data_IF_878647688541
#
_entry.id   IF_878647688541
#
_cell.length_a   1.000
_cell.length_b   1.000
_cell.length_c   1.000
_cell.angle_alpha   90.00
_cell.angle_beta   90.00
_cell.angle_gamma   90.00
#
_symmetry.space_group_name_H-M   'P 1'
#
loop_
_entity.id
_entity.type
_entity.pdbx_description
1 polymer ?
#
# COMPACT_ATOMS: atom_id res chain seq x y z
N UNK A 1 3.21 13.60 -4.57
CA UNK A 1 4.68 13.06 -4.67
C UNK A 1 5.50 12.63 -3.64
N UNK A 2 5.85 11.86 -3.13
CA UNK A 2 6.52 10.99 -1.95
C UNK A 2 7.42 11.55 -1.15
N UNK A 3 8.32 12.53 -1.99
CA UNK A 3 9.91 13.32 -2.12
C UNK A 3 8.96 14.70 -1.72
N UNK A 4 7.47 15.15 -1.15
CA UNK A 4 7.21 16.33 -0.59
C UNK A 4 7.13 15.40 1.05
N UNK A 5 7.14 14.42 1.41
CA UNK A 5 6.81 13.88 2.76
C UNK A 5 8.31 12.97 3.06
N UNK A 6 8.78 12.25 2.59
CA UNK A 6 10.22 11.81 2.97
C UNK A 6 11.44 12.93 2.53
N UNK A 7 11.46 13.58 4.07
CA UNK A 7 12.55 14.40 4.45
C UNK A 7 14.00 14.14 4.24
N UNK A 8 14.10 13.15 4.64
CA UNK A 8 15.66 12.69 4.65
C UNK A 8 15.66 11.67 3.37
N UNK A 9 15.44 11.30 2.62
CA UNK A 9 15.01 10.69 1.42
C UNK A 9 15.67 9.09 1.63
N UNK A 10 14.51 8.63 2.91
CA UNK A 10 14.84 7.13 2.92
C UNK A 10 14.19 6.36 2.62
N UNK A 11 12.96 6.92 1.23
CA UNK A 11 11.82 5.45 0.90
C UNK A 11 12.37 6.50 -0.39
N UNK A 12 12.40 4.84 -1.12
CA UNK A 12 12.53 4.53 -2.86
C UNK A 12 10.95 4.37 -3.02
N UNK A 13 10.47 4.48 -4.08
CA UNK A 13 8.85 4.88 -4.58
C UNK A 13 9.45 4.30 -5.75
N UNK A 14 8.86 2.90 -6.59
CA UNK A 14 9.03 2.51 -7.91
C UNK A 14 7.49 2.01 -8.57
N UNK A 15 7.40 2.81 -9.63
CA UNK A 15 5.87 2.29 -9.91
C UNK A 15 6.04 2.23 -11.61
N UNK A 16 5.77 0.69 -11.84
CA UNK A 16 5.79 0.03 -13.42
C UNK A 16 4.66 -1.03 -13.17
N UNK A 17 4.13 -1.08 -14.51
CA UNK A 17 3.47 -1.99 -14.60
C UNK A 17 2.12 -2.09 -14.04
N UNK A 18 1.49 -1.03 -12.66
CA UNK A 18 0.21 -1.50 -12.28
C UNK A 18 0.73 -1.94 -10.93
N UNK A 19 2.37 -2.24 -10.19
CA UNK A 19 2.96 -2.76 -9.25
C UNK A 19 3.57 -1.27 -8.50
N UNK A 20 3.79 -1.09 -7.90
CA UNK A 20 4.07 -0.02 -7.12
C UNK A 20 4.64 -0.37 -5.31
N UNK A 21 6.33 -0.64 -5.56
CA UNK A 21 6.90 -0.99 -4.78
C UNK A 21 7.57 0.28 -3.44
N UNK A 22 7.08 0.39 -2.27
CA UNK A 22 7.70 1.75 -1.63
C UNK A 22 8.72 0.22 -0.53
N UNK A 23 10.11 1.01 -0.43
CA UNK A 23 10.98 0.50 -0.21
C UNK A 23 12.12 1.49 1.32
N UNK A 24 12.76 0.93 2.13
CA UNK A 24 13.29 1.87 3.10
C UNK A 24 14.87 1.10 3.14
N UNK A 25 15.37 1.85 3.25
CA UNK A 25 17.28 1.62 3.80
C UNK A 25 17.17 0.55 4.83
N UNK A 26 16.18 0.48 5.52
CA UNK A 26 16.30 -0.70 6.45
C UNK A 26 15.99 -2.38 6.16
N UNK A 27 15.70 -2.13 4.88
CA UNK A 27 15.49 -3.62 4.51
C UNK A 27 13.84 -4.05 4.32
N UNK A 28 13.20 -2.93 4.38
CA UNK A 28 11.53 -3.01 4.66
C UNK A 28 10.97 -2.81 3.01
N UNK A 29 10.12 -3.50 2.65
CA UNK A 29 9.34 -3.45 1.60
C UNK A 29 8.28 -3.93 1.31
N UNK A 30 7.24 -2.64 0.88
CA UNK A 30 5.88 -2.68 0.88
C UNK A 30 5.80 -2.55 -0.92
N UNK A 31 4.62 -4.08 -1.22
CA UNK A 31 4.25 -3.81 -2.82
C UNK A 31 2.91 -3.77 -2.37
N UNK A 32 2.07 -3.12 -3.52
CA UNK A 32 0.69 -2.23 -4.07
C UNK A 32 0.91 -3.30 -5.25
N UNK A 33 -0.42 -4.08 -5.69
CA UNK A 33 -0.47 -4.75 -7.28
C UNK A 33 -2.06 -4.38 -7.54
N UNK A 34 -1.99 -3.43 -9.05
CA UNK A 34 -3.31 -3.52 -9.71
C UNK A 34 -3.46 -5.11 -10.12
N UNK A 35 -4.01 -6.16 -9.43
CA UNK A 35 -4.10 -7.68 -10.18
C UNK A 35 -5.07 -7.70 -11.15
N UNK A 36 -5.16 -7.12 -12.49
CA UNK A 36 -6.10 -7.18 -13.10
C UNK A 36 -7.15 -8.56 -13.39
N UNK A 37 -6.55 -9.84 -13.38
CA UNK A 37 -7.47 -10.66 -13.63
C UNK A 37 -8.05 -11.20 -12.62
N UNK A 38 -7.71 -10.65 -11.33
CA UNK A 38 -9.00 -10.60 -9.99
C UNK A 38 -9.90 -9.54 -10.08
N UNK A 39 -9.68 -8.63 -10.74
CA UNK A 39 -10.05 -7.17 -10.86
C UNK A 39 -10.08 -6.69 -9.30
N UNK A 40 -8.67 -6.80 -8.70
CA UNK A 40 -8.19 -6.66 -7.09
C UNK A 40 -7.30 -5.77 -6.75
N UNK A 41 -7.08 -5.50 -5.96
CA UNK A 41 -5.58 -4.84 -5.46
C UNK A 41 -5.35 -5.74 -4.29
N UNK A 42 -3.67 -6.09 -4.40
CA UNK A 42 -2.89 -7.05 -3.71
C UNK A 42 -2.19 -5.76 -3.15
N UNK A 43 -1.85 -6.03 -1.61
CA UNK A 43 -1.04 -5.60 -0.96
C UNK A 43 0.23 -7.20 -0.42
N UNK A 44 1.11 -6.68 -0.22
CA UNK A 44 1.98 -7.30 0.56
C UNK A 44 3.04 -6.45 1.36
N UNK A 45 3.05 -6.44 2.41
CA UNK A 45 3.08 -5.61 4.08
C UNK A 45 3.82 -6.60 4.56
N UNK A 46 5.21 -6.16 5.25
CA UNK A 46 5.92 -6.71 6.35
C UNK A 46 5.14 -7.07 7.55
N UNK A 47 3.98 -6.43 7.91
CA UNK A 47 3.32 -5.94 8.88
C UNK A 47 2.39 -7.35 8.56
N UNK A 48 1.40 -6.83 7.98
CA UNK A 48 0.08 -8.01 7.82
C UNK A 48 -0.52 -8.85 6.60
N UNK A 49 1.08 -9.23 6.00
CA UNK A 49 1.38 -10.16 5.08
C UNK A 49 0.81 -9.51 3.57
N UNK A 50 0.03 -10.86 3.06
CA UNK A 50 -0.74 -10.44 1.99
C UNK A 50 -2.11 -10.50 2.18
N UNK A 51 -2.86 -9.34 1.87
CA UNK A 51 -4.08 -8.25 1.51
C UNK A 51 -4.77 -8.17 0.65
N UNK A 52 -5.87 -8.61 0.37
CA UNK A 52 -6.53 -8.33 -0.88
C UNK A 52 -7.95 -7.24 -0.47
N UNK A 53 -7.95 -6.43 -1.55
CA UNK A 53 -9.04 -5.85 -1.54
C UNK A 53 -9.87 -6.03 -3.24
N UNK A 54 -11.15 -5.71 -2.71
CA UNK A 54 -12.35 -6.00 -3.93
C UNK A 54 -12.63 -5.03 -4.39
N UNK A 55 -13.34 -4.26 -5.22
CA UNK A 55 -14.20 -3.00 -5.45
C UNK A 55 -15.99 -3.52 -4.59
N UNK A 56 -16.06 -2.43 -3.87
CA UNK A 56 -17.65 -2.35 -3.46
C UNK A 56 -17.99 -1.38 -4.12
N UNK A 57 -19.35 -1.63 -4.97
CA UNK A 57 -19.78 -0.83 -6.38
C UNK A 57 -21.10 0.31 -5.54
N UNK A 58 -21.21 -0.58 -3.40
CA UNK A 58 -21.92 0.36 -2.77
C UNK A 58 -22.17 1.52 -2.45
N UNK A 59 -20.51 1.21 -1.88
CA UNK A 59 -19.31 2.83 -1.00
C UNK A 59 -18.88 3.04 -2.10
N UNK A 60 -18.40 2.42 -3.20
CA UNK A 60 -17.75 2.81 -4.39
C UNK A 60 -16.18 2.61 -3.65
N UNK A 61 -15.90 1.69 -2.69
CA UNK A 61 -14.61 1.56 -2.07
C UNK A 61 -13.80 0.60 -2.44
N UNK A 62 -12.16 0.13 -1.79
CA UNK A 62 -11.79 -0.65 -1.90
C UNK A 62 -11.96 -1.62 -0.72
N UNK A 63 -12.21 -2.82 -0.13
CA UNK A 63 -12.48 -3.48 1.08
C UNK A 63 -11.60 -4.97 0.95
N UNK A 64 -11.51 -5.14 2.06
CA UNK A 64 -11.11 -5.84 2.60
C UNK A 64 -11.54 -7.40 2.85
N UNK A 65 -11.28 -8.48 2.99
CA UNK A 65 -11.94 -9.49 3.53
C UNK A 65 -12.60 -9.18 4.88
N UNK A 66 -11.53 -8.48 5.92
CA UNK A 66 -11.61 -8.21 7.17
C UNK A 66 -12.44 -6.79 7.47
N UNK A 67 -12.91 -5.93 6.22
CA UNK A 67 -13.74 -4.92 6.22
C UNK A 67 -12.64 -3.96 6.38
N UNK A 68 -11.38 -3.71 5.94
CA UNK A 68 -11.15 -2.95 6.12
C UNK A 68 -11.12 -1.51 4.64
N UNK A 69 -11.34 -1.04 5.20
CA UNK A 69 -10.96 0.26 3.13
C UNK A 69 -9.65 0.41 2.88
N UNK A 70 -8.98 0.21 1.87
CA UNK A 70 -7.80 0.30 1.26
C UNK A 70 -7.12 1.39 1.66
N UNK A 71 -7.44 3.15 1.50
CA UNK A 71 -6.66 4.21 1.93
C UNK A 71 -6.33 4.07 3.76
N UNK A 72 -7.47 3.77 4.37
CA UNK A 72 -7.54 3.36 6.05
C UNK A 72 -6.56 2.60 5.92
N UNK A 73 -6.56 1.54 5.87
CA UNK A 73 -5.59 0.31 5.56
C UNK A 73 -3.84 0.91 5.75
N UNK A 74 -3.91 1.42 3.98
CA UNK A 74 -2.42 2.00 3.37
C UNK A 74 -1.65 3.03 4.49
N UNK A 75 -2.45 3.99 4.77
CA UNK A 75 -2.18 5.21 6.18
C UNK A 75 -1.55 4.73 7.18
N UNK A 76 -2.78 3.71 7.97
CA UNK A 76 -1.81 3.11 9.12
C UNK A 76 -0.77 2.43 8.76
N UNK A 77 -0.47 1.47 8.04
CA UNK A 77 1.03 0.15 7.98
C UNK A 77 2.36 1.25 7.10
N UNK A 78 1.60 2.54 6.12
CA UNK A 78 2.63 3.42 6.21
C UNK A 78 2.98 4.07 7.11
N UNK A 79 2.60 4.53 8.20
CA UNK A 79 2.81 5.09 9.27
C UNK A 79 3.52 4.21 10.10
N UNK A 80 3.16 2.73 10.12
CA UNK A 80 3.76 2.16 11.34
C UNK A 80 5.15 1.79 11.00
N UNK A 81 5.06 1.63 9.50
CA UNK A 81 6.12 1.04 8.55
C UNK A 81 7.74 1.49 8.65
N UNK A 82 6.62 2.99 7.80
CA UNK A 82 8.26 4.35 7.45
C UNK A 82 8.08 5.24 8.37
N UNK A 83 7.30 5.14 9.49
CA UNK A 83 7.70 6.19 10.60
C UNK A 83 7.19 7.28 9.96
N UNK A 84 6.65 7.80 8.98
CA UNK A 84 5.62 8.93 8.04
C UNK A 84 4.04 8.88 8.73
N UNK A 85 4.30 10.74 8.54
CA UNK A 85 2.87 11.03 9.07
C UNK A 85 2.45 11.50 7.86
N UNK A 86 0.99 10.97 7.50
CA UNK A 86 0.61 11.26 6.08
C UNK A 86 -0.91 11.43 6.41
#
# INVERSE_FOLDING_TARGET
MIDKVDIDGVLECENYDGVVKISDSQGNVYVINKHEPSMQIWIASPISGSVRFSYDESSSTWISDKNDELFDFLRSEIRILFDIMI
#
